data_IF_767928646500
#
_entry.id   IF_767928646500
#
_cell.length_a   1.000
_cell.length_b   1.000
_cell.length_c   1.000
_cell.angle_alpha   90.00
_cell.angle_beta   90.00
_cell.angle_gamma   90.00
#
_symmetry.space_group_name_H-M   'P 1'
#
loop_
_entity.id
_entity.type
_entity.pdbx_description
1 polymer ?
#
# COMPACT_ATOMS: atom_id res chain seq x y z
N UNK A 1 19.42 4.69 -19.01
CA UNK A 1 17.99 5.20 -18.48
C UNK A 1 17.85 3.94 -18.62
N UNK A 2 17.92 3.26 -17.41
CA UNK A 2 17.86 1.44 -17.57
C UNK A 2 16.39 1.85 -16.72
N UNK A 3 15.09 1.20 -16.89
CA UNK A 3 14.83 -0.01 -16.33
C UNK A 3 14.69 -0.51 -15.42
N UNK A 4 14.22 -0.36 -14.31
CA UNK A 4 12.62 -1.12 -13.68
C UNK A 4 11.66 -0.45 -13.03
N UNK A 5 10.92 -0.35 -13.80
CA UNK A 5 9.54 0.80 -13.25
C UNK A 5 9.02 -0.47 -12.46
N UNK A 6 9.40 -1.10 -11.50
CA UNK A 6 9.11 -1.74 -10.27
C UNK A 6 8.99 -0.85 -9.36
N UNK A 7 7.21 -0.93 -9.14
CA UNK A 7 7.56 0.42 -7.60
C UNK A 7 8.16 -0.38 -6.56
N UNK A 8 8.97 -0.07 -5.65
CA UNK A 8 10.01 -0.50 -4.69
C UNK A 8 10.01 0.84 -3.19
N UNK A 9 9.16 0.15 -2.59
CA UNK A 9 9.51 1.40 -1.65
C UNK A 9 7.67 1.43 -0.93
N UNK A 10 7.56 2.36 0.48
CA UNK A 10 6.24 2.44 0.67
C UNK A 10 5.67 3.18 -0.20
N UNK A 11 3.81 2.60 -0.37
CA UNK A 11 3.09 3.24 -0.99
C UNK A 11 1.71 3.20 0.17
N UNK A 12 1.32 4.57 -0.40
CA UNK A 12 -0.16 5.16 0.20
C UNK A 12 -1.41 5.38 -0.47
N UNK A 13 -2.55 4.57 -0.85
CA UNK A 13 -3.15 4.78 -1.53
C UNK A 13 -4.12 6.07 -0.71
N UNK A 14 -5.36 6.90 -1.24
CA UNK A 14 -6.30 7.52 -0.37
C UNK A 14 -7.21 7.55 -1.30
N UNK A 15 -8.81 7.48 0.05
CA UNK A 15 -9.85 7.62 -0.67
C UNK A 15 -9.78 8.65 -0.96
N UNK A 16 -11.09 9.17 -1.55
CA UNK A 16 -11.38 10.28 -2.39
C UNK A 16 -11.79 11.52 -1.31
N UNK A 17 -11.72 11.50 -0.14
CA UNK A 17 -11.59 12.25 0.78
C UNK A 17 -9.94 12.42 1.66
N UNK A 18 -9.74 11.93 1.29
CA UNK A 18 -8.29 12.18 1.35
C UNK A 18 -7.40 11.29 2.34
N UNK A 19 -8.43 10.25 3.08
CA UNK A 19 -7.57 9.53 4.32
C UNK A 19 -7.30 8.50 3.66
N UNK A 20 -6.25 7.95 4.32
CA UNK A 20 -5.84 6.76 3.46
C UNK A 20 -6.71 5.85 3.55
N UNK A 21 -6.53 4.34 2.56
CA UNK A 21 -7.56 4.00 1.90
C UNK A 21 -6.25 2.33 2.32
N UNK A 22 -5.49 2.42 1.77
CA UNK A 22 -4.13 1.11 2.20
C UNK A 22 -2.86 1.89 2.26
N UNK A 23 -1.73 1.39 2.68
CA UNK A 23 -0.62 1.35 2.87
C UNK A 23 0.22 -0.03 3.38
N UNK A 24 1.29 0.12 2.80
CA UNK A 24 2.22 -1.13 2.49
C UNK A 24 3.50 -0.85 1.64
N UNK A 25 4.45 -2.03 1.85
CA UNK A 25 5.69 -1.80 0.67
C UNK A 25 5.47 -2.44 -0.27
N UNK A 26 5.66 -1.91 -1.14
CA UNK A 26 6.18 -2.83 -2.47
C UNK A 26 7.28 -2.89 -2.76
N UNK A 27 8.17 -4.06 -3.29
CA UNK A 27 9.17 -4.81 -3.83
C UNK A 27 9.20 -5.69 -4.97
N UNK A 28 9.85 -5.45 -5.43
CA UNK A 28 9.75 -5.38 -7.18
C UNK A 28 8.28 -5.21 -7.97
N UNK A 29 7.59 -4.54 -7.36
CA UNK A 29 6.20 -4.00 -8.26
C UNK A 29 5.45 -5.48 -8.12
N UNK A 30 5.51 -5.50 -6.32
CA UNK A 30 5.13 -6.70 -5.77
C UNK A 30 4.46 -6.37 -4.07
N UNK A 31 3.49 -6.41 -3.51
CA UNK A 31 3.23 -6.41 -2.17
C UNK A 31 4.43 -6.87 -1.68
N UNK A 32 4.60 -6.45 -0.15
CA UNK A 32 5.45 -7.81 0.43
C UNK A 32 5.07 -6.78 1.96
N UNK A 33 5.37 -7.83 2.52
CA UNK A 33 5.28 -7.42 4.15
C UNK A 33 4.34 -6.79 4.51
N UNK A 34 4.09 -6.17 5.97
CA UNK A 34 2.36 -5.59 6.21
C UNK A 34 1.89 -4.81 4.98
N UNK A 35 0.41 -5.26 4.81
CA UNK A 35 -0.49 -4.14 4.00
C UNK A 35 -1.50 -3.73 5.14
N UNK A 36 -1.88 -2.64 5.37
CA UNK A 36 -3.25 -2.11 6.15
C UNK A 36 -4.10 -1.52 5.32
N UNK A 37 -5.83 -1.87 5.34
CA UNK A 37 -6.41 -1.26 4.87
C UNK A 37 -7.45 -0.83 5.62
N UNK A 38 -8.06 0.28 5.26
CA UNK A 38 -8.95 1.54 5.52
C UNK A 38 -10.04 1.64 5.35
N UNK A 39 -11.81 1.95 6.45
CA UNK A 39 -12.66 2.27 5.30
C UNK A 39 -12.25 3.64 5.20
N UNK A 40 -13.37 4.62 4.92
CA UNK A 40 -13.67 6.04 4.31
C UNK A 40 -13.74 6.61 5.53
N UNK A 41 -13.25 5.94 7.28
CA UNK A 41 -13.32 7.00 8.12
C UNK A 41 -11.77 7.16 8.49
N UNK A 42 -10.73 6.09 7.75
CA UNK A 42 -10.15 5.92 8.90
C UNK A 42 -9.38 4.49 9.75
N UNK A 43 -10.48 3.90 10.10
CA UNK A 43 -10.36 2.67 10.72
C UNK A 43 -9.47 1.67 9.75
N UNK A 44 -8.99 0.96 10.70
CA UNK A 44 -8.05 -0.14 10.40
C UNK A 44 -9.59 -0.79 9.99
N UNK A 45 -9.40 -1.61 8.76
CA UNK A 45 -10.40 -2.73 8.42
C UNK A 45 -9.78 -4.39 8.67
N UNK A 46 -8.55 -3.75 7.89
CA UNK A 46 -8.07 -5.55 7.23
C UNK A 46 -6.08 -5.29 7.45
N UNK A 47 -5.22 -6.20 7.69
CA UNK A 47 -4.26 -6.18 7.67
C UNK A 47 -3.45 -7.98 6.97
N UNK A 48 -3.15 -7.12 6.25
CA UNK A 48 -2.41 -8.72 5.33
C UNK A 48 -1.22 -8.66 5.51
N UNK A 49 -0.16 -9.69 5.51
CA UNK A 49 0.70 -10.08 5.31
C UNK A 49 1.39 -10.80 4.31
N UNK A 50 2.06 -9.74 3.19
CA UNK A 50 2.49 -10.68 1.69
C UNK A 50 4.00 -11.07 1.91
N UNK A 51 4.49 -12.42 1.31
CA UNK A 51 6.13 -12.57 1.70
C UNK A 51 6.50 -12.22 0.49
#
# INVERSE_FOLDING_TARGET
>A
MSEDGLENGHWIDYHENGKIAAEGDYVNGKESGKWSYYDENGNLEEEEVFE
#
